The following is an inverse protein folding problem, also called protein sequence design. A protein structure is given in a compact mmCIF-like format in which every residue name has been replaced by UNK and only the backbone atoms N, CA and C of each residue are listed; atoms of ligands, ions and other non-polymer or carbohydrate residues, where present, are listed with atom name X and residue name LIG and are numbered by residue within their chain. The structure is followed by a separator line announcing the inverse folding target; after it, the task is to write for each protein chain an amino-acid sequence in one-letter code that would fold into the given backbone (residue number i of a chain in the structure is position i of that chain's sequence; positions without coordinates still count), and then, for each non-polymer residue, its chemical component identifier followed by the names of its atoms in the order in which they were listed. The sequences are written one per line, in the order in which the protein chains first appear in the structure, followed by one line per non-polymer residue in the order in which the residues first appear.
data_IF_064657897707
#
_entry.id   IF_064657897707
#
_cell.length_a   1.000
_cell.length_b   1.000
_cell.length_c   1.000
_cell.angle_alpha   90.00
_cell.angle_beta   90.00
_cell.angle_gamma   90.00
#
_symmetry.space_group_name_H-M   'P 1'
#
loop_
_entity.id
_entity.type
_entity.pdbx_description
1 polymer ?
#
# COMPACT_ATOMS: atom_id res chain seq x y z
N UNK A 1 12.42 -15.16 -44.58
CA UNK A 1 12.14 -16.17 -44.02
C UNK A 1 13.50 -17.06 -42.92
N UNK A 2 13.25 -17.34 -42.18
CA UNK A 2 14.99 -18.18 -41.64
C UNK A 2 13.87 -18.87 -40.57
N UNK A 3 13.65 -20.03 -40.66
CA UNK A 3 13.44 -21.18 -39.87
C UNK A 3 14.30 -21.24 -38.04
N UNK A 4 13.56 -22.03 -37.46
CA UNK A 4 14.52 -22.67 -36.70
C UNK A 4 13.97 -23.72 -36.03
N UNK A 5 14.55 -24.95 -35.86
CA UNK A 5 13.50 -26.12 -35.65
C UNK A 5 14.38 -26.19 -34.19
N UNK A 6 13.89 -26.57 -32.78
CA UNK A 6 13.73 -27.33 -31.96
C UNK A 6 13.83 -28.48 -31.95
N UNK A 7 15.50 -28.85 -30.92
CA UNK A 7 15.11 -29.94 -30.72
C UNK A 7 15.23 -29.73 -28.60
N UNK A 8 14.81 -30.44 -28.25
CA UNK A 8 14.73 -30.38 -26.91
C UNK A 8 15.81 -31.90 -26.52
N UNK A 9 16.48 -31.24 -25.11
CA UNK A 9 17.17 -31.72 -23.84
C UNK A 9 17.68 -30.81 -22.84
N UNK A 10 17.30 -30.80 -21.71
CA UNK A 10 17.78 -30.79 -20.61
C UNK A 10 18.12 -29.49 -19.77
N UNK A 11 17.32 -29.63 -18.45
CA UNK A 11 17.30 -28.17 -17.72
C UNK A 11 18.26 -27.37 -17.46
N UNK A 12 18.47 -26.29 -17.66
CA UNK A 12 19.02 -24.90 -16.98
C UNK A 12 19.15 -23.88 -17.88
N UNK A 13 18.71 -22.74 -17.81
CA UNK A 13 18.71 -21.56 -19.03
C UNK A 13 20.07 -20.59 -18.17
N UNK A 14 21.17 -20.51 -18.99
CA UNK A 14 22.15 -19.61 -18.97
C UNK A 14 22.39 -19.06 -20.31
N UNK A 15 22.21 -17.92 -20.47
CA UNK A 15 22.26 -17.19 -21.67
C UNK A 15 24.26 -16.86 -21.61
N UNK A 16 24.66 -16.58 -22.50
CA UNK A 16 26.07 -17.07 -22.77
C UNK A 16 25.74 -15.72 -24.08
N UNK A 17 26.07 -14.73 -23.95
CA UNK A 17 26.20 -13.54 -25.17
C UNK A 17 28.02 -13.44 -25.21
N UNK A 18 27.97 -13.85 -26.54
CA UNK A 18 29.41 -13.78 -26.99
C UNK A 18 29.48 -11.94 -27.18
N UNK A 19 30.56 -11.75 -27.11
CA UNK A 19 30.62 -9.67 -27.71
C UNK A 19 30.82 -9.58 -29.14
N UNK A 20 30.07 -8.76 -29.87
CA UNK A 20 30.10 -7.74 -30.73
C UNK A 20 30.72 -6.66 -30.13
N UNK A 21 31.44 -5.83 -30.84
CA UNK A 21 32.23 -5.01 -30.60
C UNK A 21 31.02 -3.53 -30.94
N UNK A 22 31.74 -2.29 -29.95
CA UNK A 22 31.23 -0.91 -30.32
C UNK A 22 29.60 -0.59 -30.08
N UNK A 23 29.31 0.74 -29.91
CA UNK A 23 30.22 1.81 -28.68
C UNK A 23 29.31 2.73 -28.30
N UNK A 24 29.63 3.52 -27.55
CA UNK A 24 28.69 4.53 -26.96
C UNK A 24 27.50 4.10 -25.91
N UNK A 25 27.54 4.13 -24.59
CA UNK A 25 26.97 4.36 -23.38
C UNK A 25 27.08 5.34 -22.54
N UNK A 26 25.85 6.38 -22.39
CA UNK A 26 25.59 6.82 -21.56
C UNK A 26 24.32 6.38 -20.50
N UNK A 27 24.34 6.27 -19.51
CA UNK A 27 22.94 5.21 -18.71
C UNK A 27 23.46 6.12 -17.29
N UNK A 28 22.50 7.22 -17.03
CA UNK A 28 22.49 8.25 -16.29
C UNK A 28 21.66 7.25 -14.91
N UNK A 29 22.26 6.49 -14.47
CA UNK A 29 22.30 5.68 -12.97
C UNK A 29 22.72 6.90 -11.89
N UNK A 30 21.38 7.48 -11.55
CA UNK A 30 21.49 8.36 -10.16
C UNK A 30 21.48 7.80 -9.15
N UNK A 31 22.88 7.48 -8.59
CA UNK A 31 23.44 6.77 -7.18
C UNK A 31 23.50 7.57 -6.09
N UNK A 32 23.11 8.80 -5.63
CA UNK A 32 23.37 9.42 -4.60
C UNK A 32 23.85 8.93 -3.37
N UNK A 33 24.91 8.21 -2.88
CA UNK A 33 25.71 8.66 -2.01
C UNK A 33 25.76 9.56 -1.12
N UNK A 34 25.53 10.20 -0.39
CA UNK A 34 25.81 11.24 0.64
C UNK A 34 26.93 11.40 1.41
N UNK A 35 27.99 11.46 0.90
CA UNK A 35 29.70 11.64 1.81
C UNK A 35 29.33 13.02 2.50
N UNK A 36 30.23 12.20 4.09
CA UNK A 36 29.74 13.03 5.00
C UNK A 36 31.03 14.67 5.11
N UNK A 37 30.97 15.52 4.98
CA UNK A 37 32.03 16.57 5.26
C UNK A 37 32.16 17.43 6.48
N UNK A 38 33.45 17.90 6.57
CA UNK A 38 33.73 18.22 7.94
C UNK A 38 33.59 19.48 8.59
N UNK A 39 33.29 20.09 9.82
CA UNK A 39 32.91 21.81 10.23
C UNK A 39 33.95 22.76 9.94
N UNK A 40 33.67 24.02 9.71
CA UNK A 40 34.46 25.00 10.77
C UNK A 40 33.46 25.55 11.50
N UNK A 41 33.23 26.32 12.82
CA UNK A 41 33.60 26.65 13.97
C UNK A 41 33.05 28.51 13.05
N UNK A 42 32.58 29.63 13.99
CA UNK A 42 31.72 29.64 15.34
C UNK A 42 31.73 31.43 15.23
N UNK A 43 30.43 31.47 16.05
CA UNK A 43 30.24 32.82 16.43
C UNK A 43 28.77 32.91 17.55
N UNK A 44 29.28 33.23 18.79
CA UNK A 44 27.93 33.52 19.51
C UNK A 44 27.59 34.79 19.65
N UNK A 45 25.97 35.20 19.26
CA UNK A 45 25.93 36.10 20.50
C UNK A 45 24.82 35.69 21.73
N UNK A 46 24.64 35.37 22.89
CA UNK A 46 23.72 35.55 23.85
C UNK A 46 23.02 37.14 23.93
N UNK A 47 21.84 36.94 24.07
CA UNK A 47 20.52 37.70 24.97
C UNK A 47 19.54 37.11 25.48
N UNK A 48 19.92 36.73 26.54
CA UNK A 48 18.23 37.00 27.46
C UNK A 48 17.16 36.83 27.07
N UNK A 49 15.44 36.45 26.95
CA UNK A 49 14.54 36.15 28.09
C UNK A 49 14.40 35.08 28.15
N UNK A 50 13.84 34.39 29.83
CA UNK A 50 12.84 33.50 29.71
C UNK A 50 11.45 34.53 29.85
N UNK A 51 10.51 33.74 29.14
CA UNK A 51 9.01 33.65 29.15
C UNK A 51 8.16 32.51 29.51
N UNK A 52 7.81 32.57 31.06
CA UNK A 52 6.92 31.45 30.78
C UNK A 52 5.50 32.08 30.35
N UNK A 53 4.58 30.97 30.21
CA UNK A 53 3.10 30.99 30.23
C UNK A 53 2.89 30.84 28.24
N UNK A 54 2.91 29.32 28.09
CA UNK A 54 1.91 28.29 26.92
C UNK A 54 1.20 27.92 28.01
N UNK A 55 0.14 28.09 28.60
CA UNK A 55 -1.12 27.23 29.16
C UNK A 55 -1.47 27.07 28.19
N UNK A 56 -1.29 25.14 28.14
CA UNK A 56 -2.59 24.13 27.94
C UNK A 56 -2.29 23.77 26.26
N UNK A 57 -1.77 22.26 26.87
CA UNK A 57 -2.15 21.10 25.96
C UNK A 57 -3.18 20.43 26.18
N UNK A 58 -3.92 20.31 26.99
CA UNK A 58 -4.28 19.33 28.06
C UNK A 58 -5.52 18.52 27.30
N UNK A 59 -5.84 18.86 25.96
CA UNK A 59 -7.08 17.70 25.17
C UNK A 59 -6.82 17.76 24.07
N UNK A 60 -5.13 17.61 23.55
CA UNK A 60 -4.62 17.46 22.37
C UNK A 60 -5.52 16.14 21.61
N UNK A 61 -5.22 15.03 22.13
CA UNK A 61 -5.71 13.99 21.93
C UNK A 61 -7.08 13.46 21.83
N UNK A 62 -7.41 14.24 22.85
CA UNK A 62 -9.25 13.62 23.13
C UNK A 62 -9.99 14.16 21.73
N UNK A 63 -9.41 15.56 21.64
CA UNK A 63 -10.43 16.16 20.21
C UNK A 63 -10.32 14.97 19.22
N UNK A 64 -9.87 14.02 19.19
CA UNK A 64 -9.72 13.55 17.72
C UNK A 64 -10.92 12.17 17.72
N UNK A 65 -11.26 11.87 18.91
CA UNK A 65 -12.23 11.26 19.18
C UNK A 65 -13.81 11.68 19.82
N UNK A 66 -14.82 11.08 19.16
CA UNK A 66 -15.91 11.98 19.58
C UNK A 66 -16.23 11.16 21.12
N UNK A 67 -17.12 12.51 22.13
CA UNK A 67 -17.33 11.45 23.81
C UNK A 67 -17.74 10.67 23.64
N UNK A 68 -18.63 9.88 22.66
CA UNK A 68 -18.58 8.17 22.89
C UNK A 68 -17.71 7.19 22.98
N UNK A 69 -16.98 7.15 21.78
CA UNK A 69 -15.94 6.65 21.36
C UNK A 69 -14.72 6.82 22.86
N UNK A 70 -14.83 8.11 23.05
CA UNK A 70 -13.70 8.00 24.19
C UNK A 70 -14.09 7.65 25.60
N UNK A 71 -15.37 7.57 25.91
CA UNK A 71 -15.98 6.96 27.10
C UNK A 71 -16.12 5.24 26.53
N UNK A 72 -16.34 4.39 25.55
CA UNK A 72 -16.03 3.33 25.39
C UNK A 72 -14.54 3.05 25.57
N UNK A 73 -13.46 4.02 24.91
CA UNK A 73 -12.01 3.21 25.03
C UNK A 73 -11.82 3.43 26.39
N UNK A 74 -12.40 4.55 27.08
CA UNK A 74 -11.53 4.89 28.99
C UNK A 74 -12.84 3.11 29.15
N UNK A 75 -13.33 3.28 29.15
CA UNK A 75 -14.44 1.56 29.60
C UNK A 75 -13.14 0.64 29.33
N UNK A 76 -13.30 -0.26 28.32
CA UNK A 76 -12.22 -0.91 27.64
C UNK A 76 -10.78 -0.47 28.77
N UNK A 77 -9.91 0.40 28.92
CA UNK A 77 -9.09 0.87 29.30
C UNK A 77 -8.96 0.34 30.98
N UNK A 78 -10.26 0.81 31.80
CA UNK A 78 -10.15 0.39 32.75
C UNK A 78 -10.59 -0.61 33.68
N UNK A 79 -11.44 -1.23 32.47
CA UNK A 79 -12.29 -3.04 33.12
C UNK A 79 -11.46 -3.54 32.16
N UNK A 80 -10.81 -3.94 31.70
CA UNK A 80 -10.38 -4.78 30.65
C UNK A 80 -9.15 -6.00 31.38
N UNK A 81 -8.94 -6.83 31.71
CA UNK A 81 -8.22 -7.41 32.09
C UNK A 81 -6.65 -7.42 31.43
N UNK A 82 -5.48 -7.74 32.08
CA UNK A 82 -4.45 -8.07 30.75
C UNK A 82 -4.66 -9.35 29.86
N UNK A 83 -5.69 -10.09 29.80
CA UNK A 83 -5.63 -11.09 28.40
C UNK A 83 -6.16 -10.63 28.07
N UNK A 84 -7.06 -9.44 28.34
CA UNK A 84 -8.48 -8.94 26.93
C UNK A 84 -7.79 -7.69 26.78
N UNK A 85 -6.44 -6.87 26.75
CA UNK A 85 -5.83 -6.22 26.46
C UNK A 85 -4.82 -6.81 25.28
N UNK A 86 -4.45 -8.03 25.58
CA UNK A 86 -3.79 -8.98 24.86
C UNK A 86 -4.48 -9.17 23.40
N UNK A 87 -5.40 -9.48 23.50
CA UNK A 87 -6.36 -9.65 22.30
C UNK A 87 -6.21 -8.50 21.45
N UNK A 88 -5.97 -6.82 21.93
CA UNK A 88 -5.39 -6.08 20.77
C UNK A 88 -3.93 -5.90 20.38
N UNK A 89 -3.87 -6.80 19.24
CA UNK A 89 -2.31 -6.66 18.10
C UNK A 89 -1.11 -5.99 19.06
N UNK A 90 -1.79 -4.34 19.54
CA UNK A 90 -0.60 -3.31 19.63
C UNK A 90 -0.15 -2.74 21.37
N UNK A 91 -1.53 -3.80 22.25
CA UNK A 91 -1.16 -3.80 23.31
C UNK A 91 -0.82 -5.23 24.36
N UNK A 92 -0.22 -6.09 22.99
CA UNK A 92 0.23 -7.51 23.60
C UNK A 92 1.82 -7.15 24.18
N UNK A 93 1.73 -8.31 25.59
CA UNK A 93 3.09 -7.92 26.32
C UNK A 93 3.17 -6.98 26.98
N UNK A 94 4.38 -6.50 27.22
CA UNK A 94 4.22 -5.60 28.48
C UNK A 94 3.57 -4.15 28.07
N UNK A 95 2.67 -3.87 27.26
CA UNK A 95 1.77 -2.59 26.99
C UNK A 95 0.37 -3.35 27.88
N UNK A 96 -0.10 -4.16 27.77
CA UNK A 96 -1.08 -4.50 28.64
C UNK A 96 -0.81 -4.80 29.74
N UNK A 97 0.35 -5.29 30.79
CA UNK A 97 1.12 -5.22 32.09
C UNK A 97 1.06 -3.95 32.51
N UNK A 98 1.51 -3.04 31.66
CA UNK A 98 1.93 -1.71 32.22
C UNK A 98 0.86 -0.81 32.63
N UNK A 99 -0.50 -1.03 31.50
CA UNK A 99 -1.86 -0.48 31.47
C UNK A 99 -2.61 -0.73 33.01
N UNK A 100 -2.39 -1.86 33.17
CA UNK A 100 -3.15 -2.31 34.49
C UNK A 100 -2.62 -2.08 35.99
N UNK A 101 -0.94 -2.40 35.61
CA UNK A 101 -0.36 -2.15 37.04
C UNK A 101 -0.30 -0.31 37.04
N UNK A 102 -0.14 0.51 35.90
CA UNK A 102 -0.32 2.20 35.94
C UNK A 102 -2.41 2.37 36.90
N UNK A 103 -3.07 1.72 36.04
CA UNK A 103 -4.14 1.99 36.94
C UNK A 103 -4.72 1.72 37.59
N UNK A 104 -3.98 0.10 38.50
CA UNK A 104 -3.81 -0.11 40.10
C UNK A 104 -3.07 0.93 40.95
N UNK A 105 -2.14 1.75 40.05
CA UNK A 105 -1.24 2.89 41.00
C UNK A 105 -1.74 3.99 41.32
N UNK A 106 -2.18 4.03 40.01
CA UNK A 106 -2.44 6.12 40.15
C UNK A 106 -3.95 6.01 39.81
N UNK A 107 -4.70 5.12 39.89
CA UNK A 107 -5.87 5.05 39.30
C UNK A 107 -6.68 5.05 38.13
N UNK A 108 -7.97 4.98 37.80
CA UNK A 108 -8.22 4.64 36.60
C UNK A 108 -8.31 6.09 35.45
N UNK A 109 -7.99 5.48 34.09
CA UNK A 109 -7.69 6.96 33.43
C UNK A 109 -9.08 7.65 33.19
N UNK A 110 -9.34 9.03 33.10
CA UNK A 110 -9.76 10.12 33.09
C UNK A 110 -10.12 10.52 31.52
N UNK A 111 -9.12 10.55 30.78
CA UNK A 111 -8.53 11.38 29.73
C UNK A 111 -7.59 10.05 28.82
N UNK A 112 -7.67 9.99 27.34
CA UNK A 112 -6.97 9.81 26.77
C UNK A 112 -5.49 9.94 26.59
N UNK A 113 -5.13 11.43 27.06
CA UNK A 113 -3.75 11.73 27.58
C UNK A 113 -3.13 11.30 28.16
N UNK A 114 -3.81 10.76 29.10
CA UNK A 114 -3.24 9.72 30.58
C UNK A 114 -2.53 8.45 29.97
N UNK A 115 -2.75 8.09 29.10
CA UNK A 115 -2.06 6.76 28.75
C UNK A 115 -0.48 7.16 28.12
N UNK A 116 -0.25 8.64 27.73
CA UNK A 116 1.12 8.98 27.10
C UNK A 116 2.38 9.03 28.92
N UNK A 117 1.23 8.72 29.83
CA UNK A 117 2.30 8.61 31.31
C UNK A 117 2.67 7.74 31.42
N UNK A 118 2.01 6.55 30.82
CA UNK A 118 1.81 4.58 31.21
C UNK A 118 3.41 4.55 29.88
N UNK A 119 4.41 3.43 30.49
CA UNK A 119 5.43 3.23 29.51
C UNK A 119 5.28 2.64 28.33
N UNK A 120 6.01 3.26 27.42
CA UNK A 120 5.72 2.11 26.22
C UNK A 120 4.82 3.27 25.73
N UNK A 121 4.23 4.08 26.11
CA UNK A 121 3.40 4.46 24.70
C UNK A 121 3.90 6.09 24.33
N UNK A 122 3.27 7.10 23.05
CA UNK A 122 3.83 8.21 22.98
C UNK A 122 2.55 8.26 21.95
N UNK A 123 2.53 9.62 22.03
CA UNK A 123 1.10 9.98 21.03
C UNK A 123 0.60 9.12 20.03
N UNK A 124 1.88 8.90 19.10
CA UNK A 124 1.74 8.37 17.70
C UNK A 124 0.85 6.43 18.31
N UNK A 125 1.37 6.14 19.13
CA UNK A 125 1.33 5.11 19.28
C UNK A 125 -0.42 4.58 20.30
N UNK A 126 -0.09 5.85 21.16
CA UNK A 126 -1.86 6.14 21.60
C UNK A 126 -2.63 6.15 20.94
N UNK A 127 -2.59 7.57 19.56
CA UNK A 127 -4.14 7.27 18.84
C UNK A 127 -4.03 5.85 18.00
N UNK A 128 -3.16 5.11 17.68
CA UNK A 128 -2.92 3.97 17.40
C UNK A 128 -4.13 2.38 18.35
N UNK A 129 -3.40 2.51 19.52
CA UNK A 129 -4.28 2.04 20.25
C UNK A 129 -5.54 2.19 20.72
N UNK A 130 -5.98 3.76 20.49
CA UNK A 130 -7.13 3.47 20.65
C UNK A 130 -8.43 3.38 19.36
N UNK A 131 -7.71 3.75 18.50
CA UNK A 131 -8.14 3.39 16.89
C UNK A 131 -8.37 1.72 16.83
N UNK A 132 -7.33 1.26 17.58
CA UNK A 132 -7.61 -0.57 17.51
C UNK A 132 -8.60 -0.94 18.41
N UNK A 133 -9.13 -0.56 19.36
CA UNK A 133 -9.83 -0.55 20.40
C UNK A 133 -11.09 -0.42 19.82
N UNK A 134 -11.10 0.92 18.92
CA UNK A 134 -12.74 1.20 18.59
C UNK A 134 -13.15 0.13 17.29
N UNK A 135 -12.24 -0.01 16.60
CA UNK A 135 -12.07 -0.97 15.14
C UNK A 135 -11.23 -1.87 15.78
N UNK A 136 -11.37 -2.83 16.85
CA UNK A 136 -10.90 -4.39 16.93
C UNK A 136 -10.64 -4.95 15.31
N UNK A 137 -9.66 -4.94 14.68
CA UNK A 137 -9.67 -5.80 13.51
C UNK A 137 -9.89 -7.40 13.64
N UNK A 138 -11.12 -7.57 13.43
CA UNK A 138 -12.22 -8.93 13.81
C UNK A 138 -11.67 -9.75 12.69
N UNK A 139 -11.26 -10.59 12.88
CA UNK A 139 -10.17 -11.15 12.13
C UNK A 139 -8.63 -10.82 12.22
N UNK A 140 -8.19 -11.88 13.00
CA UNK A 140 -6.69 -12.46 12.07
C UNK A 140 -6.47 -11.85 10.34
N UNK A 141 -6.17 -10.28 10.35
CA UNK A 141 -5.11 -10.86 9.59
C UNK A 141 -4.19 -11.60 9.23
N UNK A 142 -4.83 -12.50 8.29
CA UNK A 142 -4.31 -13.60 8.09
C UNK A 142 -3.04 -13.48 7.21
N UNK A 143 -1.72 -13.16 7.74
CA UNK A 143 -0.67 -12.63 7.28
C UNK A 143 -0.55 -12.77 6.08
N UNK A 144 -0.74 -11.75 4.83
CA UNK A 144 -0.99 -11.63 3.99
C UNK A 144 -0.22 -12.46 3.17
N UNK A 145 -1.48 -13.54 2.67
CA UNK A 145 -0.40 -14.88 1.87
C UNK A 145 0.10 -14.24 0.92
N UNK A 146 1.57 -14.93 0.59
CA UNK A 146 2.33 -14.61 -0.25
C UNK A 146 1.94 -14.11 -1.89
N UNK A 147 0.49 -14.83 -1.79
CA UNK A 147 -0.06 -15.27 -3.01
C UNK A 147 -1.04 -13.83 -2.91
N UNK A 148 -1.63 -13.33 -2.38
CA UNK A 148 -2.13 -12.34 -2.15
C UNK A 148 -1.54 -10.89 -2.75
N UNK A 149 0.10 -10.97 -1.68
CA UNK A 149 1.12 -9.44 -2.44
C UNK A 149 1.16 -9.67 -3.91
N UNK A 150 1.41 -11.03 -4.37
CA UNK A 150 1.80 -11.01 -5.66
C UNK A 150 0.35 -10.91 -6.65
N UNK A 151 -0.31 -10.94 -6.13
CA UNK A 151 -1.73 -10.73 -7.10
C UNK A 151 -1.73 -9.05 -7.14
N UNK A 152 -1.86 -8.21 -6.29
CA UNK A 152 -1.29 -6.96 -6.16
C UNK A 152 -0.23 -6.46 -6.96
N UNK A 153 0.86 -7.26 -7.03
CA UNK A 153 1.68 -6.96 -7.80
C UNK A 153 1.41 -6.18 -9.38
N UNK A 154 1.02 -7.80 -9.74
CA UNK A 154 0.65 -7.90 -11.56
C UNK A 154 -1.06 -7.09 -11.78
N UNK A 155 -1.98 -6.74 -10.99
CA UNK A 155 -3.36 -6.88 -11.22
C UNK A 155 -3.51 -5.50 -10.31
N UNK A 156 -3.96 -4.13 -10.92
CA UNK A 156 -4.53 -3.11 -10.39
C UNK A 156 -5.52 -2.85 -11.17
N UNK A 157 -6.50 -2.00 -10.31
CA UNK A 157 -6.90 -1.86 -8.98
C UNK A 157 -6.52 -3.10 -8.27
N UNK A 158 -6.41 -2.83 -6.87
CA UNK A 158 -6.67 -4.22 -5.56
C UNK A 158 -7.91 -4.61 -6.07
N UNK A 159 -8.10 -5.87 -6.89
CA UNK A 159 -9.79 -6.23 -6.70
C UNK A 159 -9.68 -7.32 -5.78
N UNK A 160 -10.99 -8.01 -5.17
CA UNK A 160 -11.36 -8.58 -3.97
C UNK A 160 -10.84 -10.22 -4.80
N UNK A 161 -10.48 -10.99 -3.76
CA UNK A 161 -10.31 -12.47 -4.21
C UNK A 161 -11.65 -13.53 -5.21
N UNK A 162 -12.67 -12.68 -3.83
CA UNK A 162 -13.64 -13.81 -4.20
C UNK A 162 -14.21 -13.01 -5.37
N UNK A 163 -14.35 -11.93 -5.65
CA UNK A 163 -14.98 -11.05 -7.28
C UNK A 163 -13.61 -12.11 -8.30
N UNK A 164 -12.26 -11.96 -8.10
CA UNK A 164 -11.71 -12.57 -9.06
C UNK A 164 -12.02 -14.07 -9.77
N UNK A 165 -12.11 -14.86 -8.71
CA UNK A 165 -12.73 -16.08 -8.87
C UNK A 165 -14.09 -16.74 -9.13
N UNK A 166 -15.09 -15.82 -9.51
CA UNK A 166 -16.37 -15.86 -9.72
C UNK A 166 -16.24 -15.48 -11.12
N UNK A 167 -15.63 -14.79 -11.72
CA UNK A 167 -15.51 -14.48 -13.21
C UNK A 167 -15.96 -15.52 -13.66
N UNK A 168 -17.26 -15.21 -14.83
CA UNK A 168 -17.70 -15.97 -16.19
C UNK A 168 -16.77 -16.08 -17.10
N UNK A 169 -16.59 -14.98 -17.99
CA UNK A 169 -15.71 -14.82 -18.75
C UNK A 169 -15.14 -13.17 -18.60
N UNK A 170 -13.58 -13.66 -19.53
CA UNK A 170 -12.59 -11.82 -19.54
C UNK A 170 -12.35 -11.49 -20.87
N UNK A 171 -12.07 -10.45 -21.49
CA UNK A 171 -11.71 -9.88 -22.39
C UNK A 171 -10.19 -9.12 -22.50
N UNK A 172 -9.73 -10.09 -23.01
CA UNK A 172 -7.56 -9.71 -22.88
C UNK A 172 -7.89 -8.58 -23.88
N UNK A 173 -6.97 -7.52 -24.04
CA UNK A 173 -7.01 -6.46 -24.33
C UNK A 173 -5.06 -6.33 -25.05
N UNK A 174 -5.05 -5.93 -25.50
CA UNK A 174 -3.31 -5.97 -26.33
C UNK A 174 -3.35 -4.61 -27.21
N UNK A 175 -3.24 -3.56 -27.22
CA UNK A 175 -2.69 -2.43 -27.95
C UNK A 175 -1.74 -2.22 -28.19
N UNK A 176 -1.06 -1.78 -29.52
CA UNK A 176 0.31 -1.21 -29.66
C UNK A 176 0.15 -0.02 -30.49
N UNK A 177 1.54 0.35 -31.78
CA UNK A 177 0.71 1.78 -31.69
C UNK A 177 0.46 2.36 -33.40
N UNK A 178 0.02 0.90 -33.81
CA UNK A 178 -0.90 0.08 -35.15
C UNK A 178 -2.04 -0.27 -35.46
N UNK A 179 -2.01 -1.39 -34.11
CA UNK A 179 -2.91 -2.26 -34.14
C UNK A 179 -3.24 -2.20 -32.60
N UNK A 180 -4.72 -2.71 -32.46
CA UNK A 180 -5.33 -3.35 -31.11
C UNK A 180 -5.73 -4.62 -31.54
N UNK A 181 -5.89 -5.79 -30.48
CA UNK A 181 -6.35 -7.29 -30.81
C UNK A 181 -6.92 -7.37 -29.28
N UNK A 182 -7.99 -8.48 -29.51
CA UNK A 182 -8.52 -8.77 -28.02
C UNK A 182 -8.99 -10.10 -28.36
N UNK A 183 -8.81 -10.71 -26.82
CA UNK A 183 -9.51 -12.51 -26.92
C UNK A 183 -10.55 -12.21 -25.90
N UNK A 184 -11.89 -12.70 -26.35
CA UNK A 184 -12.67 -13.48 -25.54
C UNK A 184 -12.41 -14.32 -24.79
N UNK A 185 -12.53 -15.32 -23.85
CA UNK A 185 -12.15 -16.33 -23.24
C UNK A 185 -13.25 -16.36 -21.48
N UNK A 186 -13.95 -17.70 -21.97
CA UNK A 186 -14.64 -18.29 -20.78
C UNK A 186 -13.90 -18.88 -19.94
N UNK A 187 -14.32 -19.18 -18.76
CA UNK A 187 -13.91 -19.55 -17.39
C UNK A 187 -13.50 -21.19 -18.01
N UNK A 188 -13.61 -22.02 -18.77
CA UNK A 188 -13.63 -23.16 -19.08
C UNK A 188 -11.98 -22.88 -20.43
N UNK A 189 -11.05 -21.73 -20.54
CA UNK A 189 -10.19 -21.22 -21.36
C UNK A 189 -10.82 -21.62 -23.07
N UNK A 190 -12.21 -21.38 -22.71
CA UNK A 190 -12.56 -21.76 -24.45
C UNK A 190 -12.42 -20.52 -25.16
N UNK A 191 -12.26 -20.22 -26.16
CA UNK A 191 -11.73 -18.76 -26.93
C UNK A 191 -13.67 -18.39 -27.55
N UNK A 192 -14.10 -17.42 -26.99
CA UNK A 192 -15.44 -17.06 -27.59
C UNK A 192 -15.54 -16.15 -28.84
N UNK A 193 -14.65 -15.52 -28.82
CA UNK A 193 -13.94 -14.80 -29.57
C UNK A 193 -12.80 -14.05 -30.02
N UNK A 194 -11.79 -13.89 -30.91
CA UNK A 194 -10.58 -13.22 -30.85
C UNK A 194 -10.42 -12.43 -32.48
N UNK A 195 -10.14 -11.34 -32.15
CA UNK A 195 -10.40 -10.45 -33.48
C UNK A 195 -9.07 -9.68 -33.14
N UNK A 196 -8.70 -8.43 -34.05
CA UNK A 196 -7.91 -7.69 -34.38
C UNK A 196 -8.41 -6.32 -35.32
N UNK A 197 -8.22 -5.18 -34.89
CA UNK A 197 -8.47 -3.99 -35.64
C UNK A 197 -6.95 -3.54 -36.33
N UNK A 198 -6.83 -3.40 -37.40
CA UNK A 198 -5.72 -2.50 -38.06
C UNK A 198 -6.50 -0.70 -38.51
N UNK A 199 -7.77 -0.52 -38.21
CA UNK A 199 -7.77 0.89 -37.83
C UNK A 199 -7.56 1.74 -36.77
N UNK A 200 -6.29 1.30 -35.98
CA UNK A 200 -6.37 2.03 -35.13
C UNK A 200 -4.82 3.37 -35.07
N UNK A 201 -5.58 4.28 -35.58
CA UNK A 201 -5.10 5.30 -36.15
C UNK A 201 -3.97 6.54 -34.76
N UNK A 202 -4.92 6.21 -33.85
CA UNK A 202 -4.06 7.43 -32.59
C UNK A 202 -2.73 7.64 -32.64
N UNK A 203 -1.74 6.88 -32.80
CA UNK A 203 -0.63 7.39 -33.04
C UNK A 203 0.51 7.34 -34.30
N UNK A 204 -0.74 8.70 -35.22
CA UNK A 204 0.32 9.02 -36.30
C UNK A 204 0.66 10.56 -35.98
N UNK A 205 1.40 10.15 -35.11
CA UNK A 205 2.01 11.49 -35.02
C UNK A 205 0.64 13.05 -34.18
N UNK A 206 -0.25 12.80 -33.90
CA UNK A 206 -0.91 13.74 -33.37
C UNK A 206 -1.70 13.52 -32.45
N UNK A 207 -1.86 13.68 -31.08
CA UNK A 207 -2.25 13.19 -29.94
C UNK A 207 -3.14 14.44 -29.38
N UNK A 208 -4.41 13.88 -30.14
CA UNK A 208 -5.77 14.82 -30.55
C UNK A 208 -6.62 13.58 -29.51
N UNK A 209 -7.18 14.16 -28.01
CA UNK A 209 -7.89 13.69 -27.30
C UNK A 209 -9.37 13.18 -27.62
N UNK A 210 -10.26 14.10 -28.93
CA UNK A 210 -11.49 13.80 -29.54
C UNK A 210 -11.12 12.68 -30.65
N UNK A 211 -10.01 12.53 -31.01
CA UNK A 211 -9.83 11.40 -31.70
C UNK A 211 -9.73 10.05 -31.17
N UNK A 212 -8.95 10.43 -30.01
CA UNK A 212 -8.78 8.92 -29.15
C UNK A 212 -10.16 8.47 -28.81
N UNK A 213 -11.28 9.30 -28.72
CA UNK A 213 -12.59 9.08 -27.42
C UNK A 213 -13.47 8.37 -29.18
N UNK A 214 -13.21 8.96 -30.26
CA UNK A 214 -13.76 8.58 -31.42
C UNK A 214 -13.46 7.13 -31.52
N UNK A 215 -12.24 6.54 -32.10
CA UNK A 215 -11.87 5.58 -31.81
C UNK A 215 -11.82 4.47 -31.06
N UNK A 216 -11.81 4.67 -29.98
CA UNK A 216 -11.75 3.95 -28.38
C UNK A 216 -13.18 3.79 -28.61
N UNK A 217 -14.93 4.55 -28.72
CA UNK A 217 -16.17 4.45 -29.09
C UNK A 217 -16.43 3.36 -29.91
N UNK A 218 -16.27 3.41 -31.34
CA UNK A 218 -15.72 2.83 -32.68
C UNK A 218 -15.76 1.40 -32.18
N UNK A 219 -14.27 1.13 -31.19
CA UNK A 219 -13.59 -0.23 -30.85
C UNK A 219 -14.96 -0.82 -30.11
N UNK A 220 -15.40 -0.48 -28.95
CA UNK A 220 -16.19 -0.76 -27.71
C UNK A 220 -17.12 -1.23 -28.54
N UNK A 221 -17.98 -0.85 -29.75
CA UNK A 221 -19.37 -1.59 -30.32
C UNK A 221 -18.92 -2.87 -30.72
N UNK A 222 -17.27 -3.44 -30.91
CA UNK A 222 -16.66 -4.63 -31.54
C UNK A 222 -16.70 -5.47 -30.54
N UNK A 223 -16.60 -4.75 -29.55
CA UNK A 223 -15.98 -6.47 -28.24
C UNK A 223 -16.86 -6.43 -27.96
N UNK A 224 -17.32 -7.41 -27.40
CA UNK A 224 -18.10 -8.27 -26.75
C UNK A 224 -18.68 -7.44 -25.24
N UNK A 225 -19.57 -8.10 -24.37
CA UNK A 225 -19.50 -7.90 -22.98
C UNK A 225 -19.58 -8.88 -22.74
N UNK A 226 -18.96 -8.82 -20.95
CA UNK A 226 -18.74 -9.66 -20.05
C UNK A 226 -19.68 -9.95 -18.49
#
# INVERSE_FOLDING_TARGET
MSGSVLFTAGERWRCFLTPSRSSLFWALHNFCCRKKSTTPKKITPNVTFCDENAKEPENALDKLFSSEQQASILHVLNTASTKELEAFRLLRGRRSINIVEHRENFGPFQNLESLMNVPLFKYKSTVQVCNSILCPKTGREKRKSPENRFLRKLLKPDIERERLKAVNSIISIVFGTRRIAWAHLDRKLTVLDWQQSDRWSLMRGIYSSSVYLEEVRQLHLQIPTC
#
